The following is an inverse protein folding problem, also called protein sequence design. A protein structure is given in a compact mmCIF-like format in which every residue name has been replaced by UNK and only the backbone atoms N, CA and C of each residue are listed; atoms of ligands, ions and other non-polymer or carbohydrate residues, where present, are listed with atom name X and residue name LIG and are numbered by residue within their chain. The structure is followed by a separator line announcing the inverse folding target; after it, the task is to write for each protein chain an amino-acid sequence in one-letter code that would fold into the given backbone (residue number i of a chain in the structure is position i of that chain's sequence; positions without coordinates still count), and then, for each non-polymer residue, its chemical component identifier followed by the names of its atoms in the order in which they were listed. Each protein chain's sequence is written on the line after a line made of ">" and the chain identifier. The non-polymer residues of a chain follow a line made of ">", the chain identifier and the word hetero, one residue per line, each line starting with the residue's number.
data_IF_106723869246
#
_entry.id   IF_106723869246
#
_cell.length_a   1.000
_cell.length_b   1.000
_cell.length_c   1.000
_cell.angle_alpha   90.00
_cell.angle_beta   90.00
_cell.angle_gamma   90.00
#
_symmetry.space_group_name_H-M   'P 1'
#
loop_
_entity.id
_entity.type
_entity.pdbx_description
1 polymer ?
#
# COMPACT_ATOMS: atom_id res chain seq x y z
N UNK A 1 -29.27 -7.18 27.03
CA UNK A 1 -27.97 -7.35 27.45
C UNK A 1 -27.46 -8.56 28.59
N UNK A 2 -26.83 -9.35 28.01
CA UNK A 2 -26.93 -10.46 29.02
C UNK A 2 -25.51 -10.60 29.64
N UNK A 3 -24.79 -9.80 30.42
CA UNK A 3 -23.59 -9.05 31.12
C UNK A 3 -23.68 -9.99 32.10
N UNK A 4 -22.68 -10.90 32.18
CA UNK A 4 -22.43 -11.75 34.01
C UNK A 4 -22.41 -10.51 34.96
N UNK A 5 -23.11 -9.93 35.49
CA UNK A 5 -22.86 -8.73 36.35
C UNK A 5 -22.58 -9.65 37.64
N UNK A 6 -21.69 -10.27 38.32
CA UNK A 6 -21.33 -10.49 39.54
C UNK A 6 -21.77 -9.34 41.07
N UNK A 7 -22.46 -10.19 41.92
CA UNK A 7 -22.76 -8.91 42.95
C UNK A 7 -21.70 -8.10 43.80
N UNK A 8 -20.59 -9.03 43.86
CA UNK A 8 -19.47 -8.33 44.03
C UNK A 8 -18.34 -7.44 43.43
N UNK A 9 -18.71 -7.40 42.39
CA UNK A 9 -18.33 -6.22 41.54
C UNK A 9 -19.11 -4.70 41.23
N UNK A 10 -20.16 -4.83 41.72
CA UNK A 10 -21.65 -3.33 42.14
C UNK A 10 -20.35 -2.55 42.94
N UNK A 11 -20.20 -1.49 42.41
CA UNK A 11 -19.64 -0.46 43.37
C UNK A 11 -20.65 0.57 44.01
N UNK A 12 -20.69 0.86 45.01
CA UNK A 12 -21.46 1.29 46.07
C UNK A 12 -22.17 2.70 45.19
N UNK A 13 -23.42 2.44 45.59
CA UNK A 13 -24.42 3.86 45.19
C UNK A 13 -23.72 5.12 45.05
N UNK A 14 -24.07 6.10 44.57
CA UNK A 14 -23.26 7.21 44.29
C UNK A 14 -21.69 7.71 43.63
N UNK A 15 -21.49 6.37 43.05
CA UNK A 15 -20.22 6.95 42.58
C UNK A 15 -20.12 7.94 41.37
N UNK A 16 -21.20 8.20 40.50
CA UNK A 16 -21.98 8.67 39.56
C UNK A 16 -22.76 9.70 39.91
N UNK A 17 -23.07 10.86 39.18
CA UNK A 17 -24.69 11.25 39.19
C UNK A 17 -25.29 10.76 38.36
N UNK A 18 -26.45 11.34 38.92
CA UNK A 18 -27.65 10.30 38.23
C UNK A 18 -28.85 11.45 38.07
N UNK A 19 -29.09 12.07 36.51
CA UNK A 19 -28.67 11.57 35.57
C UNK A 19 -26.90 11.37 35.11
N UNK A 20 -26.50 10.61 34.55
CA UNK A 20 -25.10 10.43 34.34
C UNK A 20 -24.67 12.11 33.57
N UNK A 21 -23.88 12.60 34.26
CA UNK A 21 -23.45 14.43 33.60
C UNK A 21 -22.86 14.31 32.39
N UNK A 22 -23.26 14.71 31.21
CA UNK A 22 -22.45 15.16 29.87
C UNK A 22 -21.81 16.53 29.84
N UNK A 23 -20.50 16.29 30.14
CA UNK A 23 -19.83 17.46 30.69
C UNK A 23 -19.33 17.72 29.16
N UNK A 24 -19.20 17.35 28.06
CA UNK A 24 -18.99 17.11 26.42
C UNK A 24 -18.89 16.40 25.74
N UNK A 25 -19.86 16.27 24.07
CA UNK A 25 -19.83 15.21 23.09
C UNK A 25 -18.91 15.04 22.75
N UNK A 26 -18.45 13.83 22.05
CA UNK A 26 -16.97 13.84 21.19
C UNK A 26 -17.65 13.09 20.10
N UNK A 27 -18.46 12.54 20.01
CA UNK A 27 -19.23 12.04 18.73
C UNK A 27 -21.24 12.00 19.01
N UNK A 28 -21.70 12.44 18.15
CA UNK A 28 -23.15 12.45 18.07
C UNK A 28 -23.84 12.04 17.21
N UNK A 29 -25.00 11.23 17.35
CA UNK A 29 -25.66 10.06 16.16
C UNK A 29 -27.10 11.16 16.27
N UNK A 30 -28.43 10.09 16.44
CA UNK A 30 -29.35 10.87 17.43
C UNK A 30 -29.22 11.07 18.73
N UNK A 31 -28.14 10.68 19.55
CA UNK A 31 -27.83 11.29 20.97
C UNK A 31 -26.90 10.72 21.40
N UNK A 32 -26.01 11.35 22.60
CA UNK A 32 -24.34 11.38 22.67
C UNK A 32 -23.67 9.75 22.64
N UNK A 33 -22.89 9.47 21.96
CA UNK A 33 -22.71 8.10 21.44
C UNK A 33 -21.46 7.83 22.32
N UNK A 34 -20.42 8.88 22.00
CA UNK A 34 -18.34 8.81 22.80
C UNK A 34 -18.97 10.26 23.64
N UNK A 35 -19.06 10.61 24.49
CA UNK A 35 -18.48 11.88 25.47
C UNK A 35 -17.78 11.87 26.47
N UNK A 36 -17.63 13.26 27.00
CA UNK A 36 -17.09 12.91 28.23
C UNK A 36 -17.95 13.62 29.73
N UNK A 37 -17.99 12.69 30.71
CA UNK A 37 -18.65 12.59 31.96
C UNK A 37 -17.70 12.86 33.01
N UNK A 38 -18.24 12.97 34.43
CA UNK A 38 -17.45 13.13 35.24
C UNK A 38 -18.16 12.47 36.84
N UNK A 39 -17.27 11.75 37.31
CA UNK A 39 -17.79 11.00 38.53
C UNK A 39 -18.12 12.60 39.77
N UNK A 40 -18.70 12.09 40.77
CA UNK A 40 -19.01 12.69 42.25
C UNK A 40 -17.95 13.87 42.18
N UNK A 41 -16.74 13.24 41.86
CA UNK A 41 -15.14 13.51 42.93
C UNK A 41 -14.91 14.64 42.04
N UNK A 42 -15.33 14.79 40.62
CA UNK A 42 -15.00 16.36 39.71
C UNK A 42 -13.58 15.00 38.56
N UNK A 43 -13.94 14.20 38.63
CA UNK A 43 -12.92 13.41 37.83
C UNK A 43 -13.60 13.14 36.34
N UNK A 44 -12.44 13.81 35.36
CA UNK A 44 -13.12 13.25 34.06
C UNK A 44 -12.96 12.09 33.25
N UNK A 45 -13.98 11.73 32.73
CA UNK A 45 -14.34 9.70 32.14
C UNK A 45 -14.89 9.74 31.30
N UNK A 46 -14.37 8.88 29.98
CA UNK A 46 -14.65 9.15 28.91
C UNK A 46 -16.21 7.90 29.22
N UNK A 47 -16.87 8.18 28.41
CA UNK A 47 -17.98 7.87 27.99
C UNK A 47 -18.36 7.01 27.28
N UNK A 48 -18.93 5.55 26.88
CA UNK A 48 -19.81 5.28 25.16
C UNK A 48 -20.93 4.61 26.02
N UNK A 49 -22.23 4.92 24.90
CA UNK A 49 -23.12 4.13 25.15
C UNK A 49 -23.24 2.92 24.07
N UNK A 50 -23.32 1.75 24.98
CA UNK A 50 -22.93 0.59 24.55
C UNK A 50 -23.84 -0.60 23.72
N UNK A 51 -25.05 -0.12 24.73
CA UNK A 51 -26.45 -0.61 24.33
C UNK A 51 -27.75 0.51 25.17
N UNK A 52 -29.00 0.40 24.76
CA UNK A 52 -30.01 0.73 24.92
C UNK A 52 -31.21 -0.13 24.51
N UNK A 53 -32.46 -0.23 25.63
CA UNK A 53 -33.23 -0.83 25.77
C UNK A 53 -34.55 -0.03 26.32
N UNK A 54 -36.06 -0.38 25.95
CA UNK A 54 -36.71 0.31 26.57
C UNK A 54 -37.06 1.04 27.63
N UNK A 55 -36.05 0.72 28.43
CA UNK A 55 -36.14 0.66 30.26
C UNK A 55 -34.59 1.72 30.73
N UNK A 56 -33.55 0.78 30.14
CA UNK A 56 -32.01 1.02 30.72
C UNK A 56 -31.14 1.44 29.10
N UNK A 57 -30.44 2.27 29.72
CA UNK A 57 -29.03 2.90 28.62
C UNK A 57 -28.03 1.97 29.68
N UNK A 58 -26.89 1.22 28.94
CA UNK A 58 -25.70 0.97 29.26
C UNK A 58 -24.86 1.85 28.69
N UNK A 59 -23.74 2.03 29.52
CA UNK A 59 -23.10 3.03 29.25
C UNK A 59 -21.51 2.29 29.74
N UNK A 60 -20.20 2.12 29.36
CA UNK A 60 -19.16 2.00 29.22
C UNK A 60 -18.43 3.10 29.74
N UNK A 61 -17.58 3.21 30.77
CA UNK A 61 -17.09 4.44 31.32
C UNK A 61 -15.70 4.08 31.74
N UNK A 62 -14.66 4.99 31.52
CA UNK A 62 -13.20 4.83 31.51
C UNK A 62 -12.63 5.84 32.09
N UNK A 63 -11.60 6.13 33.11
CA UNK A 63 -11.16 7.23 33.65
C UNK A 63 -10.37 7.62 32.15
N UNK A 64 -10.56 9.33 31.82
CA UNK A 64 -9.27 9.27 30.88
C UNK A 64 -8.63 10.73 31.24
N UNK A 65 -7.72 10.83 30.10
CA UNK A 65 -6.71 12.16 30.52
C UNK A 65 -6.90 12.87 29.25
N UNK A 66 -6.60 14.13 29.10
CA UNK A 66 -6.44 15.36 28.24
C UNK A 66 -5.58 14.83 27.54
N UNK A 67 -4.67 14.28 27.39
CA UNK A 67 -3.67 13.60 26.31
C UNK A 67 -5.00 12.04 26.01
N UNK A 68 -5.31 11.77 26.39
CA UNK A 68 -6.00 10.45 25.86
C UNK A 68 -7.56 11.07 25.02
N UNK A 69 -7.43 12.30 25.67
CA UNK A 69 -8.73 12.50 24.08
C UNK A 69 -8.31 13.83 23.31
N UNK A 70 -7.28 14.00 23.43
CA UNK A 70 -6.47 14.66 22.36
C UNK A 70 -6.48 13.56 21.41
N UNK A 71 -5.82 12.61 21.46
CA UNK A 71 -5.53 11.74 20.60
C UNK A 71 -6.78 10.74 20.10
N UNK A 72 -7.89 10.84 20.89
CA UNK A 72 -8.88 10.36 20.00
C UNK A 72 -9.48 11.47 19.24
N UNK A 73 -9.64 12.31 19.66
CA UNK A 73 -9.63 13.81 18.76
C UNK A 73 -9.24 14.39 17.58
N UNK A 74 -7.56 13.62 17.09
CA UNK A 74 -6.66 14.02 16.01
C UNK A 74 -6.55 12.40 15.48
N UNK A 75 -7.97 11.28 15.75
CA UNK A 75 -7.62 9.90 15.12
C UNK A 75 -6.72 8.97 15.96
N UNK A 76 -6.21 9.20 16.72
CA UNK A 76 -4.39 8.80 16.66
C UNK A 76 -4.56 7.05 17.54
N UNK A 77 -5.86 7.60 18.24
CA UNK A 77 -6.08 6.44 18.71
C UNK A 77 -7.62 5.78 18.67
N UNK A 78 -8.22 4.74 18.44
CA UNK A 78 -9.45 4.62 18.56
C UNK A 78 -10.59 4.26 19.75
N UNK A 79 -11.45 4.57 19.76
CA UNK A 79 -12.42 4.41 21.07
C UNK A 79 -12.07 3.34 21.60
N UNK A 80 -12.49 2.23 21.06
CA UNK A 80 -12.17 1.15 22.03
C UNK A 80 -11.04 1.10 22.21
N UNK A 81 -9.59 1.08 22.22
CA UNK A 81 -8.54 1.45 22.56
C UNK A 81 -8.93 2.32 23.87
N UNK A 82 -9.14 3.98 23.65
CA UNK A 82 -9.20 4.49 24.81
C UNK A 82 -9.70 4.10 26.22
N UNK A 83 -11.16 3.36 25.25
CA UNK A 83 -11.89 2.66 26.51
C UNK A 83 -10.96 1.67 27.62
N UNK A 84 -10.18 0.89 26.99
CA UNK A 84 -9.99 -0.31 27.32
C UNK A 84 -8.65 -0.25 27.97
N UNK A 85 -7.78 0.95 27.94
CA UNK A 85 -6.08 1.27 28.24
C UNK A 85 -6.53 1.41 29.71
N UNK A 86 -7.52 0.99 30.09
CA UNK A 86 -7.62 1.32 32.02
C UNK A 86 -8.41 0.77 32.44
N UNK A 87 -8.77 0.81 33.62
CA UNK A 87 -10.22 -0.07 34.62
C UNK A 87 -11.26 0.69 34.10
N UNK A 88 -12.21 -0.25 33.78
CA UNK A 88 -13.77 0.37 33.11
C UNK A 88 -15.14 -0.08 34.10
N UNK A 89 -15.89 0.43 34.23
CA UNK A 89 -16.89 0.29 34.64
C UNK A 89 -18.20 0.46 33.46
N UNK A 90 -19.15 -0.41 33.74
CA UNK A 90 -20.62 -0.24 33.57
C UNK A 90 -21.30 0.66 34.29
N UNK A 91 -22.20 1.15 33.93
CA UNK A 91 -23.23 1.91 34.26
C UNK A 91 -24.75 1.78 33.99
N UNK A 92 -25.51 1.33 34.15
CA UNK A 92 -26.80 1.05 34.48
C UNK A 92 -27.83 2.32 34.33
N UNK A 93 -28.39 3.08 33.69
CA UNK A 93 -29.33 3.94 33.58
C UNK A 93 -30.58 3.73 33.70
N UNK A 94 -31.52 3.94 34.38
CA UNK A 94 -32.88 4.11 33.87
C UNK A 94 -33.83 5.44 33.50
N UNK A 95 -34.49 5.38 32.73
CA UNK A 95 -35.00 6.67 31.98
C UNK A 95 -35.96 7.00 33.12
N UNK A 96 -35.95 6.84 34.13
CA UNK A 96 -36.73 7.48 35.01
C UNK A 96 -35.99 8.10 36.87
N UNK A 97 -36.56 7.89 37.93
CA UNK A 97 -36.17 8.49 38.80
C UNK A 97 -35.19 7.32 39.57
N UNK A 98 -34.90 6.06 38.91
CA UNK A 98 -33.87 5.47 39.12
C UNK A 98 -32.69 5.51 39.40
N UNK A 99 -31.97 5.16 40.96
CA UNK A 99 -30.48 5.43 40.55
C UNK A 99 -29.55 5.00 39.76
N UNK A 100 -28.57 5.16 39.38
CA UNK A 100 -27.70 4.37 38.52
C UNK A 100 -26.71 3.43 39.54
N UNK A 101 -26.96 2.35 38.71
CA UNK A 101 -26.34 0.96 39.26
C UNK A 101 -24.76 0.61 38.04
N UNK A 102 -23.80 0.82 39.04
CA UNK A 102 -22.42 0.72 38.55
C UNK A 102 -21.49 -0.79 38.93
N UNK A 103 -20.82 -1.05 38.20
CA UNK A 103 -20.00 -2.27 38.32
C UNK A 103 -18.77 -2.16 37.68
N UNK A 104 -17.85 -2.65 38.06
CA UNK A 104 -16.16 -2.74 37.78
C UNK A 104 -15.80 -4.00 36.52
N UNK A 105 -15.84 -3.67 35.76
CA UNK A 105 -15.86 -4.71 34.43
C UNK A 105 -14.56 -4.75 33.68
N UNK A 106 -13.94 -5.86 33.25
CA UNK A 106 -13.05 -6.22 32.20
C UNK A 106 -13.79 -5.96 30.94
N UNK A 107 -12.29 -5.92 29.91
CA UNK A 107 -13.09 -5.61 28.42
C UNK A 107 -13.39 -7.63 27.78
N UNK A 108 -12.99 -8.79 29.09
CA UNK A 108 -13.53 -9.44 28.56
C UNK A 108 -14.96 -9.74 29.10
N UNK A 109 -15.52 -9.15 30.28
CA UNK A 109 -16.91 -9.18 31.04
C UNK A 109 -17.54 -8.80 29.90
N UNK A 110 -17.34 -7.85 28.84
CA UNK A 110 -18.43 -6.97 27.81
C UNK A 110 -18.38 -8.03 26.37
N UNK A 111 -19.81 -8.37 25.91
CA UNK A 111 -19.71 -8.90 24.80
C UNK A 111 -18.96 -7.99 23.66
N UNK A 112 -18.56 -8.70 22.47
CA UNK A 112 -17.59 -8.22 21.97
C UNK A 112 -18.50 -7.17 20.93
N UNK A 113 -19.86 -7.61 20.61
CA UNK A 113 -20.95 -6.72 20.05
C UNK A 113 -21.27 -5.20 20.53
N UNK A 114 -21.04 -5.37 22.38
CA UNK A 114 -20.93 -4.13 22.60
C UNK A 114 -20.14 -3.12 22.63
N UNK A 115 -18.58 -3.64 22.24
CA UNK A 115 -17.78 -2.89 22.37
C UNK A 115 -17.74 -2.62 20.86
N UNK A 116 -16.90 -1.06 20.59
CA UNK A 116 -16.56 -0.57 19.74
C UNK A 116 -15.54 -1.73 19.06
N UNK A 117 -15.26 -1.90 17.40
CA UNK A 117 -14.43 -2.40 16.85
C UNK A 117 -12.91 -1.98 17.50
N UNK A 118 -12.02 -3.06 17.42
CA UNK A 118 -10.80 -2.81 17.41
C UNK A 118 -10.39 -1.59 16.73
N UNK A 119 -9.45 -0.13 16.49
CA UNK A 119 -9.38 0.70 15.37
C UNK A 119 -10.06 1.53 15.32
N UNK A 120 -11.64 1.22 15.66
CA UNK A 120 -12.53 2.81 15.41
C UNK A 120 -12.38 3.80 15.53
N UNK A 121 -12.10 4.87 14.51
CA UNK A 121 -11.81 6.35 14.85
C UNK A 121 -13.06 6.93 15.53
N UNK A 122 -12.53 7.87 16.23
CA UNK A 122 -13.93 8.69 16.81
C UNK A 122 -15.06 9.50 15.63
N UNK A 123 -14.31 9.65 15.12
CA UNK A 123 -14.98 10.53 13.80
C UNK A 123 -14.80 9.84 12.20
N UNK A 124 -15.58 9.95 11.65
CA UNK A 124 -15.36 9.03 10.00
C UNK A 124 -14.03 9.75 9.34
N UNK A 125 -13.34 10.91 9.64
CA UNK A 125 -12.59 11.76 8.76
C UNK A 125 -11.01 10.86 9.13
N UNK A 126 -11.21 10.38 10.55
CA UNK A 126 -9.93 9.92 11.68
C UNK A 126 -9.90 8.73 10.85
N UNK A 127 -10.79 7.70 9.85
CA UNK A 127 -9.50 6.61 9.08
C UNK A 127 -8.68 6.85 8.53
N UNK A 128 -8.02 5.57 8.76
CA UNK A 128 -6.75 5.04 7.71
C UNK A 128 -6.91 4.99 6.63
N UNK A 129 -6.21 5.88 5.73
CA UNK A 129 -6.56 6.06 4.08
C UNK A 129 -5.63 4.50 4.05
N UNK A 130 -4.42 4.91 3.90
CA UNK A 130 -3.94 3.15 3.55
C UNK A 130 -2.87 2.83 4.58
N UNK A 131 -2.30 1.74 5.00
CA UNK A 131 -1.55 1.11 6.18
C UNK A 131 -0.62 0.08 5.47
N UNK A 132 0.44 0.30 6.02
CA UNK A 132 1.68 -1.06 5.72
C UNK A 132 2.04 -1.07 7.09
N UNK A 133 2.47 -2.66 7.48
CA UNK A 133 2.63 -3.15 8.17
C UNK A 133 3.59 -4.20 8.27
N UNK A 134 5.00 -4.20 9.18
CA UNK A 134 5.84 -5.07 8.64
C UNK A 134 5.63 -6.44 9.99
N UNK A 135 5.46 -7.82 9.77
CA UNK A 135 5.51 -8.60 10.50
C UNK A 135 6.90 -9.26 10.51
N UNK A 136 7.35 -10.16 11.20
CA UNK A 136 8.54 -10.82 11.56
C UNK A 136 9.34 -10.76 12.71
N UNK A 137 9.40 -12.44 13.68
CA UNK A 137 9.96 -12.52 14.61
C UNK A 137 11.03 -11.15 15.56
N UNK A 138 11.79 -10.51 14.78
CA UNK A 138 12.42 -9.54 15.56
C UNK A 138 12.29 -8.31 15.50
N UNK A 139 10.84 -8.12 15.14
CA UNK A 139 9.94 -7.06 15.03
C UNK A 139 8.72 -6.62 16.22
N UNK A 140 9.37 -6.18 17.41
CA UNK A 140 8.82 -5.59 18.44
C UNK A 140 9.13 -4.90 19.29
N UNK A 141 8.32 -4.40 20.22
CA UNK A 141 8.20 -3.09 21.19
C UNK A 141 9.80 -3.30 21.64
N UNK A 142 10.36 -1.90 21.58
CA UNK A 142 11.63 -1.61 22.18
C UNK A 142 12.75 -2.62 21.96
N UNK A 143 12.59 -3.38 20.20
CA UNK A 143 13.50 -3.87 19.47
C UNK A 143 13.23 -3.49 18.03
N UNK A 144 12.61 -2.96 17.79
CA UNK A 144 12.32 -2.30 16.30
C UNK A 144 13.43 -2.05 15.54
N UNK A 145 14.35 -2.65 14.09
CA UNK A 145 15.36 -2.15 13.46
C UNK A 145 14.56 -1.01 12.85
N UNK A 146 15.93 0.27 13.04
CA UNK A 146 16.01 0.86 11.89
C UNK A 146 15.65 1.11 10.15
N UNK A 147 16.27 -0.64 10.05
CA UNK A 147 15.78 -0.75 8.35
C UNK A 147 14.03 -0.56 8.51
N UNK A 148 13.38 -1.43 9.44
CA UNK A 148 12.23 -1.85 9.28
C UNK A 148 11.26 -0.54 9.02
N UNK A 149 11.69 0.50 10.35
CA UNK A 149 10.56 1.84 9.82
C UNK A 149 11.05 2.46 8.31
N UNK A 150 12.57 2.13 8.12
CA UNK A 150 12.49 2.87 6.81
C UNK A 150 12.03 1.99 5.62
N UNK A 151 11.80 0.73 5.38
CA UNK A 151 11.32 0.16 4.89
C UNK A 151 9.55 0.42 4.70
N UNK A 152 9.01 0.32 5.30
CA UNK A 152 7.39 0.60 5.71
C UNK A 152 6.89 2.12 5.44
N UNK A 153 7.77 2.97 5.74
CA UNK A 153 7.37 4.53 5.67
C UNK A 153 7.76 4.93 3.71
N UNK A 154 9.00 4.20 3.47
CA UNK A 154 9.02 4.47 2.13
C UNK A 154 8.36 3.24 0.80
N UNK A 155 8.02 2.37 1.30
CA UNK A 155 7.19 1.50 0.58
C UNK A 155 5.53 2.14 0.30
N UNK A 156 5.10 2.73 1.25
CA UNK A 156 3.97 2.58 1.12
C UNK A 156 3.99 4.15 0.16
N UNK A 157 4.98 5.16 0.49
CA UNK A 157 4.94 5.57 -0.71
C UNK A 157 5.53 5.96 -2.35
N UNK A 158 6.18 4.80 -2.16
CA UNK A 158 7.21 3.99 -3.31
C UNK A 158 5.92 3.71 -4.26
N UNK A 159 5.18 2.72 -3.54
CA UNK A 159 4.17 2.15 -4.14
C UNK A 159 2.87 2.97 -4.71
N UNK A 160 2.24 4.11 -3.68
CA UNK A 160 1.23 5.45 -4.49
C UNK A 160 1.51 5.81 -5.99
N UNK A 161 2.50 6.44 -5.02
CA UNK A 161 3.59 7.28 -6.49
C UNK A 161 3.71 6.56 -7.72
N UNK A 162 3.82 4.83 -7.61
CA UNK A 162 4.37 3.99 -8.89
C UNK A 162 2.84 4.32 -9.78
N UNK A 163 2.13 4.06 -8.91
CA UNK A 163 0.46 3.90 -9.93
C UNK A 163 0.02 5.45 -9.94
N UNK A 164 0.11 6.35 -8.82
CA UNK A 164 -0.05 7.55 -9.32
C UNK A 164 0.33 8.42 -10.38
N UNK A 165 1.91 8.30 -10.93
CA UNK A 165 2.43 8.94 -11.58
C UNK A 165 2.12 8.13 -13.15
N UNK A 166 1.92 6.93 -12.86
CA UNK A 166 1.32 6.49 -14.45
C UNK A 166 0.22 6.58 -14.77
N UNK A 167 -1.05 6.61 -13.83
CA UNK A 167 -2.27 6.88 -14.31
C UNK A 167 -2.11 9.00 -14.20
N UNK A 168 -1.63 9.38 -13.90
CA UNK A 168 -2.13 10.93 -13.80
C UNK A 168 -0.39 11.68 -15.29
N UNK A 169 0.58 11.08 -15.34
CA UNK A 169 1.30 11.16 -16.63
C UNK A 169 0.97 11.23 -17.89
N UNK A 170 -0.36 10.37 -18.02
CA UNK A 170 -0.82 10.11 -19.39
C UNK A 170 -1.72 11.03 -19.60
N UNK A 171 -1.92 12.14 -18.08
CA UNK A 171 -2.67 13.23 -18.05
C UNK A 171 -1.77 14.73 -18.15
N UNK A 172 -0.57 14.70 -17.99
CA UNK A 172 -0.06 15.56 -17.77
C UNK A 172 1.83 15.76 -18.15
N UNK A 173 1.69 17.03 -19.06
CA UNK A 173 3.52 16.83 -19.31
C UNK A 173 3.78 18.02 -17.90
N UNK A 174 4.82 17.60 -17.62
CA UNK A 174 5.69 18.18 -16.59
C UNK A 174 5.59 18.08 -15.38
N UNK A 175 6.53 18.90 -14.49
CA UNK A 175 6.94 18.22 -12.91
C UNK A 175 5.52 18.67 -11.90
N UNK A 176 5.27 17.37 -11.47
CA UNK A 176 4.20 16.73 -10.40
C UNK A 176 3.98 18.14 -9.44
N UNK A 177 2.77 18.63 -9.66
CA UNK A 177 1.93 19.45 -8.62
C UNK A 177 1.92 18.95 -7.28
N UNK A 178 1.89 20.38 -6.40
CA UNK A 178 1.68 20.16 -5.36
C UNK A 178 0.55 19.28 -4.59
N UNK A 179 -0.66 19.54 -4.82
CA UNK A 179 -1.76 18.42 -5.01
C UNK A 179 -1.26 16.81 -5.52
N UNK A 180 -0.59 17.15 -6.65
CA UNK A 180 -0.14 15.57 -6.76
C UNK A 180 0.66 15.11 -6.00
N UNK A 181 0.99 15.44 -5.51
CA UNK A 181 2.60 14.98 -4.21
C UNK A 181 1.90 14.75 -3.06
N UNK A 182 1.03 15.45 -2.72
CA UNK A 182 0.07 15.16 -1.22
C UNK A 182 -0.68 13.65 -1.82
N UNK A 183 -0.82 13.21 -2.52
CA UNK A 183 -1.18 11.79 -2.88
C UNK A 183 -0.72 10.63 -2.66
N UNK A 184 0.57 10.82 -2.90
CA UNK A 184 1.20 10.01 -2.27
C UNK A 184 2.58 10.13 -1.28
N UNK A 185 2.52 11.32 -0.37
CA UNK A 185 3.50 11.57 0.37
C UNK A 185 2.13 12.36 1.52
N UNK A 186 1.39 11.02 1.74
CA UNK A 186 0.44 11.06 2.72
C UNK A 186 0.65 11.04 4.48
N UNK A 187 0.07 12.14 5.16
CA UNK A 187 0.56 12.41 6.45
C UNK A 187 0.27 11.28 7.04
N UNK A 188 1.26 10.74 8.34
CA UNK A 188 1.66 10.01 9.36
C UNK A 188 0.30 10.28 9.93
N UNK A 189 -0.56 9.02 10.69
CA UNK A 189 -1.69 9.42 11.71
C UNK A 189 -1.18 8.19 12.36
N UNK A 190 -0.80 7.05 12.37
CA UNK A 190 -0.96 6.33 13.64
C UNK A 190 0.36 5.15 13.70
N UNK A 191 0.80 5.32 14.10
CA UNK A 191 2.17 4.42 14.78
C UNK A 191 1.46 3.17 15.78
N UNK A 192 1.90 2.05 15.10
CA UNK A 192 1.68 0.63 16.00
C UNK A 192 3.22 0.21 16.24
N UNK A 193 3.65 -0.87 17.42
CA UNK A 193 4.57 -1.35 17.67
C UNK A 193 5.23 -2.51 18.47
N UNK A 194 3.78 -3.61 18.18
CA UNK A 194 3.91 -4.70 18.52
C UNK A 194 4.22 -5.65 17.18
N UNK A 195 4.33 -5.01 16.29
CA UNK A 195 4.58 -4.85 14.83
C UNK A 195 4.58 -3.60 14.20
N UNK A 196 5.90 -3.06 13.95
CA UNK A 196 5.75 -1.98 13.35
C UNK A 196 4.96 -1.78 11.89
N UNK A 197 3.69 -0.80 12.45
CA UNK A 197 2.42 -0.46 11.23
C UNK A 197 2.45 1.22 11.17
N UNK A 198 2.58 1.45 9.83
CA UNK A 198 2.26 3.01 9.83
C UNK A 198 0.81 3.18 9.04
N UNK A 199 -0.30 4.09 10.12
CA UNK A 199 -1.16 4.00 9.32
C UNK A 199 -0.88 5.76 8.98
N UNK A 200 -1.69 5.76 7.51
CA UNK A 200 -1.34 7.09 6.91
C UNK A 200 -2.47 7.87 6.41
N UNK A 201 -3.01 8.82 6.75
CA UNK A 201 -4.84 9.66 6.35
C UNK A 201 -4.18 9.95 4.96
N UNK A 202 -5.92 10.04 4.78
CA UNK A 202 -6.23 10.99 3.18
C UNK A 202 -5.31 12.34 3.16
N UNK A 203 -5.12 12.64 1.63
CA UNK A 203 -4.95 14.52 1.99
C UNK A 203 -6.45 14.98 2.40
N UNK A 204 -6.74 16.02 2.08
CA UNK A 204 -7.52 16.78 1.91
C UNK A 204 -9.17 16.34 0.97
N UNK A 205 -10.07 15.97 1.61
CA UNK A 205 -11.04 15.30 0.71
C UNK A 205 -11.16 15.71 -0.39
N UNK A 206 -11.04 16.51 -1.03
CA UNK A 206 -11.68 16.77 -2.10
C UNK A 206 -10.39 16.40 -3.41
N UNK A 207 -9.46 16.06 -3.07
CA UNK A 207 -8.49 15.00 -3.69
C UNK A 207 -8.94 14.10 -4.36
N UNK A 208 -9.49 13.12 -3.59
CA UNK A 208 -10.23 11.98 -3.73
C UNK A 208 -11.18 11.66 -4.30
N UNK A 209 -11.92 12.56 -5.08
CA UNK A 209 -13.04 12.14 -6.02
C UNK A 209 -12.56 12.50 -7.11
N UNK A 210 -11.11 12.53 -7.94
CA UNK A 210 -10.61 12.58 -9.06
C UNK A 210 -10.38 11.07 -9.39
N UNK A 211 -11.11 10.51 -10.82
CA UNK A 211 -11.05 9.62 -11.59
C UNK A 211 -9.84 8.58 -11.48
N UNK A 212 -8.55 9.68 -11.63
CA UNK A 212 -7.36 8.79 -11.54
C UNK A 212 -7.02 8.35 -10.11
N UNK A 213 -7.18 8.73 -9.53
CA UNK A 213 -6.83 8.65 -7.81
C UNK A 213 -7.96 6.98 -7.81
N UNK A 214 -9.13 7.21 -7.83
CA UNK A 214 -9.72 6.12 -7.73
C UNK A 214 -9.12 4.79 -8.82
N UNK A 215 -8.47 5.14 -10.08
CA UNK A 215 -7.99 4.45 -11.16
C UNK A 215 -6.73 3.44 -10.30
N UNK A 216 -5.93 4.50 -10.37
CA UNK A 216 -4.70 4.00 -9.34
C UNK A 216 -4.40 3.42 -8.40
N UNK A 217 -6.05 3.84 -7.61
CA UNK A 217 -6.42 2.43 -6.13
C UNK A 217 -6.67 1.09 -6.85
N UNK A 218 -7.55 1.42 -8.11
CA UNK A 218 -7.59 -0.16 -8.73
C UNK A 218 -6.49 -1.02 -9.47
N UNK A 219 -5.67 -0.05 -9.73
CA UNK A 219 -4.44 -1.04 -10.09
C UNK A 219 -3.71 -1.08 -8.98
N UNK A 220 -3.69 -1.12 -8.20
CA UNK A 220 -2.84 -1.06 -6.73
C UNK A 220 -3.70 -2.68 -6.46
N UNK A 221 -4.96 -2.49 -5.91
CA UNK A 221 -5.47 -3.59 -5.55
C UNK A 221 -5.71 -4.75 -6.39
N UNK A 222 -5.67 -4.61 -7.64
CA UNK A 222 -5.39 -5.36 -8.85
C UNK A 222 -4.15 -6.54 -8.40
N UNK A 223 -3.08 -5.70 -8.48
CA UNK A 223 -1.70 -6.03 -7.89
C UNK A 223 -1.42 -6.56 -7.01
N UNK A 224 -2.53 -6.11 -5.86
CA UNK A 224 -2.01 -6.77 -4.33
C UNK A 224 -2.67 -7.91 -4.43
N UNK A 225 -3.75 -8.25 -4.43
CA UNK A 225 -4.80 -9.21 -4.73
C UNK A 225 -4.02 -10.12 -5.87
N UNK A 226 -3.58 -9.97 -7.10
CA UNK A 226 -2.94 -10.80 -7.35
C UNK A 226 -1.33 -11.45 -6.95
N UNK A 227 -1.22 -10.67 -6.11
CA UNK A 227 0.18 -11.05 -5.17
C UNK A 227 0.09 -11.69 -4.06
N UNK A 228 -1.25 -11.67 -3.42
CA UNK A 228 -1.45 -12.50 -2.62
C UNK A 228 -1.86 -14.09 -3.11
N UNK A 229 -2.35 -14.25 -4.16
CA UNK A 229 -2.67 -15.63 -4.92
C UNK A 229 -1.45 -16.26 -4.82
N UNK A 230 -1.64 -17.87 -4.74
CA UNK A 230 -0.43 -18.65 -4.51
C UNK A 230 -0.92 -19.32 -6.27
N UNK A 231 -1.88 -18.38 -7.09
CA UNK A 231 -1.77 -19.33 -8.43
C UNK A 231 -0.51 -17.97 -9.16
N UNK A 232 0.03 -19.02 -10.12
CA UNK A 232 1.06 -18.51 -11.21
C UNK A 232 0.36 -17.66 -12.16
N UNK A 233 -0.82 -17.67 -12.65
CA UNK A 233 -1.80 -17.21 -13.37
C UNK A 233 -1.29 -15.57 -14.14
N UNK A 234 -1.50 -14.93 -15.21
CA UNK A 234 -1.27 -13.98 -15.39
C UNK A 234 -2.36 -12.64 -15.40
N UNK A 235 -1.10 -11.55 -14.79
CA UNK A 235 -2.05 -10.54 -14.00
C UNK A 235 -3.01 -9.48 -15.58
N UNK A 236 -4.00 -10.31 -14.97
CA UNK A 236 -5.56 -9.57 -16.07
C UNK A 236 -5.46 -7.63 -16.55
N UNK A 237 -4.47 -7.60 -17.10
CA UNK A 237 -4.22 -5.99 -17.32
C UNK A 237 -4.46 -5.61 -18.90
N UNK A 238 -5.03 -4.66 -19.43
CA UNK A 238 -5.28 -3.96 -20.77
C UNK A 238 -3.88 -3.73 -21.18
N UNK A 239 -2.77 -3.57 -20.69
CA UNK A 239 -1.78 -3.27 -21.72
C UNK A 239 -0.28 -3.45 -20.93
N UNK A 240 0.76 -3.58 -21.30
CA UNK A 240 2.23 -3.74 -20.65
C UNK A 240 2.59 -2.93 -19.88
N UNK A 241 2.08 -1.35 -20.00
CA UNK A 241 2.71 -0.04 -19.23
C UNK A 241 2.14 0.06 -18.43
N UNK A 242 0.42 -0.56 -17.86
CA UNK A 242 -0.41 -0.53 -16.70
C UNK A 242 0.22 -1.69 -15.54
N UNK A 243 0.54 -3.33 -16.61
CA UNK A 243 1.21 -4.12 -16.03
C UNK A 243 2.40 -3.76 -15.06
N UNK A 244 3.18 -2.89 -15.95
CA UNK A 244 4.79 -2.62 -14.97
C UNK A 244 4.09 -1.90 -14.15
N UNK A 245 3.59 -0.52 -14.17
CA UNK A 245 2.92 0.76 -12.77
C UNK A 245 2.63 -0.50 -11.88
N UNK A 246 1.76 -1.42 -12.00
CA UNK A 246 0.96 -2.52 -11.00
C UNK A 246 2.05 -3.06 -10.53
N UNK A 247 2.84 -3.55 -10.97
CA UNK A 247 4.11 -4.31 -10.75
C UNK A 247 4.91 -3.77 -9.49
N UNK A 248 5.70 -2.71 -10.41
CA UNK A 248 6.58 -2.07 -9.36
C UNK A 248 5.60 -1.77 -8.29
N UNK A 249 4.59 -0.86 -8.16
CA UNK A 249 4.02 -0.23 -6.84
C UNK A 249 3.56 -1.83 -6.37
N UNK A 250 2.97 -3.15 -6.53
CA UNK A 250 3.09 -4.04 -6.00
C UNK A 250 4.64 -4.35 -4.93
N UNK A 251 5.61 -4.35 -5.86
CA UNK A 251 6.73 -4.83 -5.00
C UNK A 251 7.28 -4.24 -4.11
N UNK A 252 6.96 -3.13 -4.60
CA UNK A 252 7.70 -1.94 -3.04
C UNK A 252 6.61 -2.30 -1.85
N UNK A 253 5.61 -2.79 -1.61
CA UNK A 253 5.18 -3.22 -0.58
C UNK A 253 5.40 -4.44 -0.20
N UNK A 254 6.16 -5.49 -1.06
CA UNK A 254 6.37 -7.19 -0.65
C UNK A 254 7.64 -6.85 0.44
N UNK A 255 7.91 -7.65 1.02
CA UNK A 255 9.17 -7.91 2.00
C UNK A 255 10.50 -7.93 1.19
N UNK A 256 11.26 -7.82 2.22
CA UNK A 256 12.89 -7.93 1.44
C UNK A 256 12.96 -8.96 0.81
N UNK A 257 14.34 -9.75 0.13
CA UNK A 257 14.15 -10.90 0.66
C UNK A 257 15.25 -11.49 1.63
N UNK A 258 15.83 -10.98 2.20
CA UNK A 258 16.35 -11.06 3.17
C UNK A 258 15.91 -10.01 4.53
N UNK A 259 16.70 -10.26 5.64
CA UNK A 259 16.29 -9.60 6.87
C UNK A 259 15.03 -9.77 7.91
N UNK A 260 14.67 -9.41 8.79
CA UNK A 260 13.80 -9.41 9.92
C UNK A 260 12.33 -9.37 9.32
N UNK A 261 12.03 -8.60 8.01
CA UNK A 261 10.72 -8.82 7.64
C UNK A 261 10.54 -10.18 7.08
N UNK A 262 9.70 -10.62 7.66
CA UNK A 262 9.58 -11.62 6.76
C UNK A 262 7.60 -11.67 5.98
N UNK A 263 6.85 -10.85 6.37
CA UNK A 263 5.68 -10.40 5.55
C UNK A 263 5.24 -8.86 5.80
N UNK A 264 4.85 -8.50 4.33
CA UNK A 264 4.03 -7.11 5.22
C UNK A 264 2.51 -7.45 4.82
N UNK A 265 1.77 -6.67 5.87
CA UNK A 265 0.06 -6.45 5.60
C UNK A 265 -0.04 -5.07 5.40
N UNK A 266 -1.01 -4.86 4.18
CA UNK A 266 -1.36 -4.02 3.46
C UNK A 266 -2.74 -4.15 3.54
N UNK A 267 -3.08 -2.29 3.97
CA UNK A 267 -4.74 -2.25 4.14
C UNK A 267 -5.32 -0.37 4.28
N UNK A 268 -6.60 -0.28 4.69
CA UNK A 268 -6.85 1.03 4.78
C UNK A 268 -8.26 1.09 4.04
N UNK A 269 -8.85 2.04 4.09
CA UNK A 269 -10.34 2.34 3.34
C UNK A 269 -9.88 2.52 2.17
N UNK A 270 -8.86 2.80 2.04
CA UNK A 270 -8.98 3.22 0.31
C UNK A 270 -8.69 1.49 -0.21
N UNK A 271 -8.21 0.65 0.26
CA UNK A 271 -8.61 -0.73 -0.38
C UNK A 271 -9.93 -1.19 0.30
N UNK A 272 -10.79 -0.66 0.62
CA UNK A 272 -11.76 -1.54 0.44
C UNK A 272 -12.31 -1.72 2.07
N UNK A 273 -11.12 -1.69 2.79
CA UNK A 273 -10.96 -2.31 4.45
C UNK A 273 -10.63 -3.72 3.94
N UNK A 274 -10.60 -4.17 3.18
CA UNK A 274 -9.31 -5.05 2.87
C UNK A 274 -7.75 -5.44 3.02
N UNK A 275 -7.68 -6.58 4.02
CA UNK A 275 -5.98 -6.44 4.57
C UNK A 275 -5.25 -7.73 3.82
N UNK A 276 -4.60 -7.22 2.96
CA UNK A 276 -3.75 -7.84 1.78
C UNK A 276 -2.51 -8.59 2.99
N UNK A 277 -1.82 -9.56 2.57
CA UNK A 277 -1.20 -10.05 3.43
C UNK A 277 0.36 -10.79 2.08
N UNK A 278 1.21 -9.94 2.17
CA UNK A 278 2.43 -10.34 0.98
C UNK A 278 3.52 -10.84 2.06
N UNK A 279 4.32 -11.82 1.00
CA UNK A 279 5.21 -12.95 1.54
C UNK A 279 6.02 -12.38 0.93
N UNK A 280 7.74 -13.33 0.86
CA UNK A 280 8.78 -13.14 0.27
C UNK A 280 8.35 -14.38 -1.52
N UNK A 281 7.21 -15.11 -1.28
CA UNK A 281 7.15 -15.62 -2.48
C UNK A 281 6.29 -14.56 -2.92
N UNK A 282 5.56 -13.73 -2.93
CA UNK A 282 4.67 -12.57 -3.53
C UNK A 282 5.70 -11.85 -4.09
N UNK A 283 6.72 -11.03 -3.54
CA UNK A 283 7.84 -10.81 -3.81
C UNK A 283 8.51 -11.23 -5.28
N UNK A 284 8.92 -12.88 -4.99
CA UNK A 284 9.52 -13.80 -6.39
C UNK A 284 8.55 -13.12 -7.29
N UNK A 285 7.35 -13.86 -6.98
CA UNK A 285 6.27 -13.58 -8.00
C UNK A 285 6.10 -12.43 -8.72
N UNK A 286 6.04 -11.57 -8.48
CA UNK A 286 5.95 -9.98 -8.95
C UNK A 286 7.51 -9.68 -9.21
N UNK A 287 8.32 -10.24 -8.85
CA UNK A 287 9.91 -9.63 -9.61
C UNK A 287 10.34 -10.36 -10.70
N UNK A 288 9.43 -11.58 -10.75
CA UNK A 288 9.27 -12.52 -12.20
C UNK A 288 8.82 -12.17 -13.21
N UNK A 289 7.31 -11.47 -12.79
CA UNK A 289 6.74 -10.68 -14.06
C UNK A 289 7.37 -9.50 -14.63
N UNK A 290 8.01 -9.17 -13.58
CA UNK A 290 8.50 -7.76 -14.34
C UNK A 290 9.45 -7.72 -15.13
N UNK A 291 10.60 -9.01 -14.74
CA UNK A 291 11.36 -8.97 -15.82
C UNK A 291 11.20 -9.88 -17.35
N UNK A 292 10.04 -10.42 -17.00
CA UNK A 292 9.19 -11.31 -18.43
C UNK A 292 8.81 -9.82 -19.08
N UNK A 293 8.26 -8.61 -18.73
CA UNK A 293 7.86 -7.64 -19.42
C UNK A 293 8.90 -6.55 -19.98
N UNK A 294 10.17 -6.90 -18.96
CA UNK A 294 11.52 -5.86 -19.61
C UNK A 294 12.55 -6.44 -20.35
N UNK A 295 12.21 -7.59 -20.81
CA UNK A 295 12.70 -8.16 -21.75
C UNK A 295 12.59 -7.34 -23.36
N UNK A 296 12.25 -6.76 -23.71
CA UNK A 296 12.75 -5.79 -24.49
C UNK A 296 13.76 -4.76 -24.95
N UNK A 297 15.22 -4.92 -25.06
CA UNK A 297 15.85 -3.82 -25.56
C UNK A 297 16.37 -3.45 -26.77
N UNK A 298 15.49 -2.31 -26.89
CA UNK A 298 16.52 -1.76 -28.13
C UNK A 298 18.17 -1.54 -28.31
N UNK A 299 18.46 -2.17 -29.53
CA UNK A 299 19.75 -2.68 -29.77
C UNK A 299 20.23 -1.88 -31.10
N UNK A 300 21.50 -1.80 -31.51
CA UNK A 300 21.87 -1.19 -32.27
C UNK A 300 23.35 -1.85 -32.68
N UNK A 301 23.68 -2.96 -33.62
CA UNK A 301 24.79 -3.58 -34.09
C UNK A 301 25.66 -3.24 -34.95
N UNK A 302 27.07 -3.29 -34.94
CA UNK A 302 27.00 -2.86 -36.69
C UNK A 302 28.23 -4.23 -36.53
N UNK A 303 28.02 -4.74 -37.87
CA UNK A 303 28.99 -6.26 -38.41
C UNK A 303 28.45 -6.16 -39.93
N UNK A 304 28.90 -7.76 -40.03
CA UNK A 304 28.67 -8.25 -41.83
C UNK A 304 27.62 -9.69 -41.61
N UNK A 305 26.56 -9.50 -42.42
CA UNK A 305 25.57 -10.81 -42.62
C UNK A 305 26.53 -11.97 -42.64
N UNK A 306 26.71 -12.90 -42.33
CA UNK A 306 27.74 -14.18 -42.59
C UNK A 306 26.66 -15.46 -42.67
N UNK A 307 25.25 -15.46 -42.44
CA UNK A 307 24.58 -16.57 -42.69
C UNK A 307 23.52 -15.81 -42.80
N UNK A 308 22.18 -16.63 -43.93
CA UNK A 308 21.00 -16.21 -43.90
C UNK A 308 20.35 -17.28 -44.07
N UNK A 309 18.78 -17.73 -44.43
CA UNK A 309 17.90 -18.71 -44.28
C UNK A 309 17.18 -18.17 -44.56
N UNK A 310 16.61 -17.94 -46.19
CA UNK A 310 15.47 -17.13 -46.32
C UNK A 310 14.10 -17.84 -46.05
N UNK A 311 14.00 -19.00 -46.21
CA UNK A 311 12.74 -19.96 -45.25
C UNK A 311 12.86 -19.70 -43.90
N UNK A 312 13.30 -19.49 -42.83
CA UNK A 312 13.05 -19.07 -42.09
C UNK A 312 13.18 -17.76 -41.11
N UNK A 313 13.52 -16.42 -42.37
CA UNK A 313 13.80 -15.41 -42.31
C UNK A 313 14.50 -15.28 -41.06
N UNK A 314 15.71 -15.53 -40.91
CA UNK A 314 17.06 -15.71 -39.92
C UNK A 314 18.53 -15.52 -40.73
N UNK A 315 19.11 -15.00 -39.63
CA UNK A 315 20.72 -14.40 -39.80
C UNK A 315 21.62 -14.44 -38.80
N UNK A 316 22.72 -14.86 -39.46
CA UNK A 316 23.85 -14.75 -38.48
C UNK A 316 24.77 -13.50 -38.43
N UNK A 317 24.89 -12.39 -37.54
CA UNK A 317 25.51 -11.27 -37.66
C UNK A 317 27.12 -11.87 -37.05
N UNK A 318 28.35 -11.16 -37.53
CA UNK A 318 29.74 -11.61 -37.53
C UNK A 318 30.17 -10.31 -37.77
N UNK A 319 31.33 -10.20 -37.33
CA UNK A 319 32.80 -9.26 -37.05
C UNK A 319 32.01 -7.84 -36.35
N UNK A 320 31.27 -8.17 -34.99
CA UNK A 320 30.29 -7.65 -34.66
C UNK A 320 31.24 -6.24 -33.66
N UNK A 321 30.78 -5.30 -33.47
CA UNK A 321 32.13 -4.53 -33.06
C UNK A 321 31.93 -4.30 -31.43
N UNK A 322 33.00 -5.05 -30.46
CA UNK A 322 33.21 -5.48 -29.28
C UNK A 322 32.58 -6.70 -28.90
N UNK A 323 31.93 -7.76 -29.45
CA UNK A 323 30.78 -8.69 -29.27
C UNK A 323 31.19 -10.15 -29.95
N UNK A 324 30.80 -11.06 -29.14
CA UNK A 324 30.37 -12.31 -30.51
C UNK A 324 29.52 -12.32 -31.48
N UNK A 325 29.73 -13.37 -32.65
CA UNK A 325 28.49 -13.28 -33.15
C UNK A 325 26.79 -13.40 -33.07
N UNK A 326 25.99 -12.73 -33.58
CA UNK A 326 24.64 -12.67 -33.31
C UNK A 326 23.90 -13.12 -33.65
N UNK A 327 23.01 -14.35 -33.39
CA UNK A 327 21.68 -14.79 -34.05
C UNK A 327 20.11 -13.78 -33.96
N UNK A 328 19.59 -13.81 -35.36
CA UNK A 328 18.34 -12.50 -35.29
C UNK A 328 17.37 -13.32 -36.65
N UNK A 329 16.20 -12.42 -36.42
CA UNK A 329 15.00 -12.59 -37.49
C UNK A 329 14.67 -11.10 -38.04
N UNK A 330 14.29 -11.19 -39.06
CA UNK A 330 13.69 -9.85 -39.54
C UNK A 330 12.50 -10.03 -40.32
N UNK A 331 11.81 -9.41 -40.75
CA UNK A 331 10.44 -9.35 -41.54
C UNK A 331 10.50 -9.61 -42.63
N UNK A 332 9.95 -10.16 -43.41
CA UNK A 332 9.82 -10.26 -44.79
C UNK A 332 10.38 -8.86 -45.36
N UNK A 333 9.52 -7.96 -45.19
CA UNK A 333 9.60 -6.60 -46.21
C UNK A 333 11.27 -6.42 -46.13
N UNK A 334 11.87 -6.94 -45.37
CA UNK A 334 13.50 -6.73 -45.33
C UNK A 334 14.51 -7.49 -45.75
N UNK A 335 13.58 -8.69 -46.35
CA UNK A 335 14.13 -9.87 -46.65
C UNK A 335 15.36 -9.86 -47.97
N UNK A 336 15.10 -8.77 -48.81
CA UNK A 336 15.53 -7.78 -50.23
C UNK A 336 16.66 -7.11 -49.82
N UNK A 337 16.54 -6.65 -48.77
CA UNK A 337 17.80 -5.38 -47.97
C UNK A 337 18.57 -6.05 -47.70
N UNK A 338 18.16 -7.48 -46.63
CA UNK A 338 19.38 -8.50 -46.05
C UNK A 338 20.34 -9.51 -46.85
N UNK A 339 19.49 -9.74 -48.23
CA UNK A 339 19.97 -10.16 -48.89
C UNK A 339 20.78 -9.76 -49.91
N UNK A 340 20.59 -8.48 -50.31
CA UNK A 340 21.54 -7.34 -51.10
C UNK A 340 22.96 -7.25 -50.16
N UNK A 341 22.79 -6.78 -48.42
CA UNK A 341 23.74 -6.71 -47.94
C UNK A 341 24.86 -7.94 -47.74
N UNK A 342 24.16 -9.28 -47.55
CA UNK A 342 24.55 -10.71 -47.43
C UNK A 342 25.13 -10.84 -48.94
N UNK A 343 24.88 -10.33 -50.25
CA UNK A 343 25.61 -10.93 -51.33
C UNK A 343 27.19 -9.73 -51.35
N UNK A 344 26.90 -8.20 -51.31
CA UNK A 344 27.68 -7.45 -51.62
C UNK A 344 28.84 -7.51 -50.12
N UNK A 345 28.77 -9.01 -49.35
CA UNK A 345 29.69 -8.54 -48.12
C UNK A 345 30.21 -7.38 -47.48
N UNK A 346 29.10 -6.18 -47.08
CA UNK A 346 29.04 -5.05 -46.96
C UNK A 346 28.95 -4.73 -45.60
N UNK A 347 29.69 -4.03 -44.91
CA UNK A 347 29.52 -3.68 -43.00
C UNK A 347 28.28 -2.96 -43.20
N UNK A 348 27.57 -3.46 -41.88
CA UNK A 348 25.61 -2.94 -42.40
C UNK A 348 25.58 -2.75 -40.95
N UNK A 349 24.82 -1.72 -40.12
CA UNK A 349 24.29 -1.16 -39.09
C UNK A 349 23.01 -1.87 -38.73
N UNK A 350 22.06 -2.51 -38.17
CA UNK A 350 21.22 -3.13 -37.66
C UNK A 350 20.46 -2.79 -36.35
N UNK A 351 18.99 -2.20 -36.59
CA UNK A 351 18.51 -2.07 -35.46
C UNK A 351 17.82 -2.94 -35.10
N UNK A 352 17.44 -2.88 -34.01
CA UNK A 352 15.92 -3.87 -33.79
C UNK A 352 15.93 -4.24 -31.90
N UNK A 353 15.16 -4.77 -31.52
CA UNK A 353 14.89 -5.46 -30.15
C UNK A 353 15.04 -6.71 -30.29
N UNK A 354 16.04 -6.61 -28.75
CA UNK A 354 16.56 -7.59 -28.44
C UNK A 354 15.35 -8.84 -27.20
N UNK A 355 15.05 -9.60 -27.60
CA UNK A 355 13.93 -10.18 -26.86
C UNK A 355 14.50 -11.56 -25.86
N UNK A 356 14.85 -12.00 -24.94
CA UNK A 356 15.60 -13.26 -24.63
C UNK A 356 16.68 -13.42 -25.56
N UNK A 357 17.67 -12.66 -25.51
CA UNK A 357 18.87 -12.72 -26.61
C UNK A 357 18.81 -12.93 -28.25
N UNK A 358 17.61 -12.77 -28.50
CA UNK A 358 17.01 -12.82 -29.57
C UNK A 358 16.56 -11.60 -30.23
N UNK A 359 17.62 -11.13 -31.32
CA UNK A 359 17.84 -10.15 -31.90
C UNK A 359 16.83 -10.40 -32.62
N UNK A 360 15.37 -9.51 -32.94
CA UNK A 360 14.26 -8.95 -34.13
C UNK A 360 14.71 -7.00 -34.94
N UNK A 361 15.19 -8.03 -35.73
CA UNK A 361 15.41 -6.94 -36.70
C UNK A 361 14.62 -5.60 -37.24
N UNK A 362 14.63 -4.54 -37.15
CA UNK A 362 13.47 -3.27 -37.46
C UNK A 362 14.16 -2.55 -38.70
N UNK A 363 15.33 -2.35 -38.95
CA UNK A 363 16.01 -1.65 -40.04
C UNK A 363 17.07 -1.81 -40.26
N UNK A 364 17.82 -1.89 -41.25
CA UNK A 364 19.07 -2.69 -41.76
C UNK A 364 19.66 -1.34 -42.73
N UNK A 365 21.05 -1.05 -42.55
CA UNK A 365 21.69 0.34 -43.44
C UNK A 365 22.96 0.31 -43.50
N UNK A 366 23.33 0.25 -44.55
CA UNK A 366 24.74 0.31 -44.76
C UNK A 366 25.85 0.92 -44.35
N UNK A 367 26.92 0.82 -43.36
CA UNK A 367 27.86 1.45 -43.05
C UNK A 367 28.51 2.68 -43.83
N UNK A 368 28.48 3.76 -43.84
CA UNK A 368 29.07 4.09 -45.21
C UNK A 368 30.89 4.08 -45.00
N UNK A 369 31.36 3.69 -45.54
CA UNK A 369 33.23 3.43 -45.80
C UNK A 369 33.89 4.88 -45.27
N UNK A 370 34.44 4.65 -44.22
CA UNK A 370 34.94 5.41 -43.25
C UNK A 370 36.12 5.60 -44.27
N UNK A 371 36.12 6.88 -44.49
CA UNK A 371 37.83 6.88 -45.72
C UNK A 371 39.25 6.63 -44.70
N UNK A 372 39.55 6.21 -45.03
CA UNK A 372 41.01 5.75 -44.89
C UNK A 372 41.90 6.86 -44.14
N UNK A 373 42.12 6.79 -42.64
CA UNK A 373 43.24 7.70 -42.18
C UNK A 373 44.27 7.48 -42.62
N UNK A 374 44.79 8.47 -43.41
CA UNK A 374 45.93 8.58 -43.96
C UNK A 374 46.90 8.77 -42.60
N UNK A 375 47.76 7.48 -42.39
CA UNK A 375 48.58 7.51 -41.07
C UNK A 375 50.05 8.25 -41.77
N UNK A 376 49.58 9.77 -41.14
CA UNK A 376 51.12 10.37 -41.64
C UNK A 376 52.10 9.96 -40.66
N UNK A 377 53.73 9.55 -40.88
CA UNK A 377 54.55 9.15 -39.79
C UNK A 377 55.20 10.84 -40.52
N UNK A 378 55.38 10.92 -38.75
CA UNK A 378 56.37 12.33 -39.13
C UNK A 378 57.73 11.56 -39.19
N UNK A 379 58.84 11.72 -39.81
CA UNK A 379 60.34 11.81 -39.81
C UNK A 379 60.91 12.79 -38.75
#
# INVERSE_FOLDING_TARGET
>A
MNINLLPDQRIPDGFFDHPLPVVRVLYEAEQPIVYLTKTRQGQEMLAYLASETDQHQFIIVSPTTHNSVRKLETGSIGVREALVDTWMWLVKEGFGDAAAEVWSVGEADIPVAHLPKAGTPLLPEHRIAFSARAIGDGIALGRVPCSVISFVTSAARASLKAVLDHVMAARNEGRPTDAQRALYDLPVRQLKFASFEVGLAAPQEDLFQNEGVLLALTYLQTGLAWAETADDGDLQVAGDADAEAILRATLALTPPTSGVIEAVEVGGYWLGGHRYHLSRSSRTKVSKRLRQLRDEEIVVYSGRIGEIDDDKLSFTLRDVQGGPERRGTFSEELLDDMRMHYYESNRIRISGVLRQAKLRVTAVVAEPDQPAVQSDHPD
#
